data_IF_712494003540
#
_entry.id   IF_712494003540
#
_cell.length_a   1.000
_cell.length_b   1.000
_cell.length_c   1.000
_cell.angle_alpha   90.00
_cell.angle_beta   90.00
_cell.angle_gamma   90.00
#
_symmetry.space_group_name_H-M   'P 1'
#
loop_
_entity.id
_entity.type
_entity.pdbx_description
1 polymer ?
#
# COMPACT_ATOMS: atom_id res chain seq x y z
N UNK A 1 -15.12 2.92 -2.48
CA UNK A 1 -13.29 2.43 -2.20
C UNK A 1 -12.44 2.62 -3.05
N UNK A 2 -12.70 2.14 -4.52
CA UNK A 2 -11.57 2.73 -5.39
C UNK A 2 -10.88 3.55 -5.55
N UNK A 3 -11.99 4.87 -5.02
CA UNK A 3 -11.10 6.35 -5.25
C UNK A 3 -9.95 6.03 -4.00
N UNK A 4 -10.32 5.32 -2.66
CA UNK A 4 -9.51 5.90 -1.76
C UNK A 4 -8.28 4.84 -2.13
N UNK A 5 -8.51 3.90 -2.71
CA UNK A 5 -7.50 2.72 -2.62
C UNK A 5 -6.36 3.64 -3.91
N UNK A 6 -7.05 4.40 -5.53
CA UNK A 6 -6.28 5.30 -5.87
C UNK A 6 -5.58 6.43 -5.00
N UNK A 7 -6.02 6.69 -4.07
CA UNK A 7 -5.22 8.33 -2.93
C UNK A 7 -3.83 7.84 -2.35
N UNK A 8 -4.20 5.84 -2.55
CA UNK A 8 -3.43 5.83 -1.54
C UNK A 8 -1.86 5.61 -2.45
N UNK A 9 -2.39 4.27 -3.29
CA UNK A 9 -1.09 4.46 -4.48
C UNK A 9 -0.49 5.69 -5.07
N UNK A 10 -1.25 7.00 -5.00
CA UNK A 10 -1.01 8.08 -5.86
C UNK A 10 -0.38 8.24 -4.76
N UNK A 11 -0.28 8.94 -3.18
CA UNK A 11 0.79 9.19 -2.12
C UNK A 11 2.20 7.92 -1.94
N UNK A 12 1.54 6.91 -2.21
CA UNK A 12 2.80 5.83 -2.30
C UNK A 12 3.95 6.01 -3.50
N UNK A 13 3.46 6.48 -4.60
CA UNK A 13 3.85 6.65 -5.81
C UNK A 13 4.83 7.80 -5.55
N UNK A 14 4.64 9.39 -4.66
CA UNK A 14 5.21 9.93 -4.35
C UNK A 14 5.89 10.07 -3.46
N UNK A 15 6.18 8.70 -2.79
CA UNK A 15 7.29 8.67 -1.85
C UNK A 15 6.95 9.46 -0.43
N UNK A 16 5.26 9.71 0.00
CA UNK A 16 5.02 10.50 0.86
C UNK A 16 3.99 9.71 2.05
N UNK A 17 4.48 9.57 3.02
CA UNK A 17 4.06 8.95 4.30
C UNK A 17 2.52 10.03 4.75
N UNK A 18 3.42 11.25 4.76
CA UNK A 18 2.46 12.91 4.90
C UNK A 18 0.69 12.55 4.51
N UNK A 19 1.14 12.40 3.20
CA UNK A 19 -0.09 11.72 2.13
C UNK A 19 -0.52 10.23 2.40
N UNK A 20 0.14 9.42 2.94
CA UNK A 20 -0.49 8.25 3.51
C UNK A 20 -1.79 8.43 4.58
N UNK A 21 -0.53 9.11 5.56
CA UNK A 21 -1.45 9.26 6.79
C UNK A 21 -2.81 9.27 6.96
N UNK A 22 -3.45 10.52 6.59
CA UNK A 22 -4.93 10.57 6.69
C UNK A 22 -5.64 9.53 5.95
N UNK A 23 -4.83 8.63 4.93
CA UNK A 23 -6.09 7.36 4.54
C UNK A 23 -5.99 6.59 5.38
N UNK A 24 -5.17 5.97 6.26
CA UNK A 24 -5.00 4.98 7.24
C UNK A 24 -5.78 5.13 8.08
N UNK A 25 -6.52 4.04 8.92
CA UNK A 25 -6.91 3.85 10.31
C UNK A 25 -5.92 3.89 11.61
N UNK A 26 -5.85 3.97 11.94
CA UNK A 26 -5.52 4.26 13.45
C UNK A 26 -4.98 2.79 13.52
N UNK A 27 -5.79 1.84 13.71
CA UNK A 27 -5.32 0.54 13.93
C UNK A 27 -4.65 -0.32 13.01
N UNK A 28 -4.52 0.35 11.62
CA UNK A 28 -3.95 -0.09 10.63
C UNK A 28 -3.06 -1.34 10.57
N UNK A 29 -3.15 -2.22 9.86
CA UNK A 29 -2.26 -3.62 9.88
C UNK A 29 -0.93 -3.18 8.40
N UNK A 30 -0.22 -3.99 7.97
CA UNK A 30 0.56 -4.10 7.27
C UNK A 30 1.19 -5.45 7.19
N UNK A 31 0.92 -6.53 5.92
CA UNK A 31 2.03 -7.27 5.76
C UNK A 31 2.08 -7.93 4.94
N UNK A 32 3.30 -8.28 4.64
CA UNK A 32 3.75 -8.56 3.18
C UNK A 32 4.58 -9.66 3.21
N UNK A 33 5.40 -10.26 2.30
CA UNK A 33 6.51 -11.54 2.31
C UNK A 33 7.58 -11.33 3.47
N UNK A 34 8.26 -9.86 3.74
CA UNK A 34 8.64 -9.75 4.74
C UNK A 34 7.98 -8.77 5.89
N UNK A 35 7.71 -7.95 5.90
CA UNK A 35 6.66 -6.77 6.70
C UNK A 35 5.76 -7.52 7.53
N UNK A 36 5.22 -7.14 8.90
CA UNK A 36 3.89 -7.67 9.40
C UNK A 36 4.02 -6.48 10.44
N UNK A 37 3.28 -5.28 10.45
CA UNK A 37 3.35 -4.47 11.13
C UNK A 37 2.13 -3.88 11.95
N UNK A 38 2.04 -3.59 13.00
CA UNK A 38 0.45 -2.92 13.31
C UNK A 38 0.73 -1.82 14.14
N UNK A 39 -0.85 -0.87 14.29
CA UNK A 39 -0.68 0.55 14.47
C UNK A 39 -0.27 1.88 13.13
N UNK A 40 -0.86 2.93 13.26
CA UNK A 40 -0.42 3.84 12.13
C UNK A 40 0.75 4.14 11.90
N UNK A 41 1.55 4.11 13.18
CA UNK A 41 3.06 5.00 13.24
C UNK A 41 4.07 3.51 12.78
N UNK A 42 3.54 2.31 13.24
CA UNK A 42 4.31 1.41 12.66
C UNK A 42 4.48 1.18 11.29
N UNK A 43 2.83 1.55 10.69
CA UNK A 43 2.93 1.16 9.16
C UNK A 43 3.58 2.68 8.14
N UNK A 44 3.34 3.74 9.35
CA UNK A 44 4.29 4.54 8.49
C UNK A 44 5.69 4.73 8.57
N UNK A 45 6.20 3.91 9.68
CA UNK A 45 7.81 3.57 9.74
C UNK A 45 8.35 2.63 8.55
N UNK A 46 7.34 1.75 8.34
CA UNK A 46 7.88 0.91 7.62
C UNK A 46 7.64 1.34 6.26
N UNK A 47 6.94 2.00 5.79
CA UNK A 47 6.91 2.79 4.72
C UNK A 47 7.88 3.97 4.13
N UNK A 48 8.45 4.63 5.22
CA UNK A 48 9.17 5.21 4.86
C UNK A 48 10.60 4.77 5.39
N UNK A 49 10.78 3.79 5.31
CA UNK A 49 12.22 2.72 5.57
C UNK A 49 12.27 2.84 3.75
N UNK A 50 11.20 1.79 3.51
CA UNK A 50 11.18 1.39 1.80
C UNK A 50 11.60 2.78 1.43
N UNK A 51 10.61 4.03 1.64
CA UNK A 51 11.22 5.43 0.39
C UNK A 51 12.19 5.34 0.62
N UNK A 52 12.79 5.67 1.80
CA UNK A 52 14.27 6.16 2.23
C UNK A 52 15.29 5.19 1.46
N UNK A 53 15.31 4.15 1.45
CA UNK A 53 16.30 2.58 1.29
C UNK A 53 16.40 2.48 -0.45
N UNK A 54 14.61 2.61 -1.09
CA UNK A 54 14.50 2.46 -2.45
C UNK A 54 13.99 4.39 -3.06
N UNK A 55 15.04 5.20 -2.96
CA UNK A 55 14.42 6.55 -3.87
C UNK A 55 13.14 6.14 -5.22
N UNK A 56 12.47 7.12 -5.56
CA UNK A 56 11.47 6.86 -6.71
C UNK A 56 10.77 5.52 -7.36
N UNK A 57 11.02 4.35 -5.68
CA UNK A 57 10.23 3.31 -6.06
C UNK A 57 8.69 3.51 -5.96
N UNK A 58 7.54 3.13 -6.82
CA UNK A 58 6.59 3.16 -7.75
C UNK A 58 5.50 2.19 -7.97
N UNK A 59 4.79 2.08 -8.28
CA UNK A 59 3.77 1.15 -8.37
C UNK A 59 2.58 1.37 -9.79
N UNK A 60 2.56 0.44 -10.91
CA UNK A 60 1.25 0.71 -11.77
C UNK A 60 0.85 -0.26 -11.19
N UNK A 61 -1.01 0.42 -11.20
CA UNK A 61 -2.04 -0.57 -11.06
C UNK A 61 -2.92 -0.69 -12.18
N UNK A 62 -2.67 -2.22 -12.22
CA UNK A 62 -3.30 -2.88 -13.78
C UNK A 62 -4.84 -3.32 -13.28
N UNK A 63 -5.66 -3.58 -12.54
CA UNK A 63 -6.46 -3.77 -12.12
C UNK A 63 -6.55 -3.62 -11.37
N UNK A 64 -8.47 -3.27 -10.44
CA UNK A 64 -8.67 -3.61 -9.40
C UNK A 64 -9.86 -4.20 -9.40
N UNK A 65 -10.38 -5.04 -8.31
CA UNK A 65 -11.48 -5.37 -7.96
C UNK A 65 -12.24 -5.35 -6.62
N UNK A 66 -13.49 -5.34 -6.34
CA UNK A 66 -14.39 -4.41 -5.10
C UNK A 66 -15.06 -5.73 -4.92
N UNK A 67 -14.96 -5.79 -3.34
CA UNK A 67 -15.66 -6.94 -2.40
C UNK A 67 -16.68 -5.95 -1.73
N UNK A 68 -17.34 -6.30 -0.44
CA UNK A 68 -18.08 -5.90 0.14
C UNK A 68 -17.27 -4.65 0.84
N UNK A 69 -15.66 -4.96 1.48
CA UNK A 69 -15.12 -4.31 2.20
C UNK A 69 -13.81 -3.83 1.65
N UNK A 70 -13.58 -4.77 1.01
CA UNK A 70 -12.10 -4.61 0.40
C UNK A 70 -11.71 -4.20 -1.41
N UNK A 71 -10.72 -4.20 -1.29
CA UNK A 71 -10.16 -3.59 -2.78
C UNK A 71 -9.04 -4.69 -2.86
N UNK A 72 -8.96 -5.54 -4.16
CA UNK A 72 -7.67 -6.05 -4.80
C UNK A 72 -7.12 -5.11 -5.79
N UNK A 73 -6.32 -4.87 -5.41
CA UNK A 73 -5.31 -4.25 -7.09
C UNK A 73 -4.21 -5.47 -7.39
N UNK A 74 -4.41 -5.55 -8.77
CA UNK A 74 -3.35 -5.97 -9.43
C UNK A 74 -2.15 -5.10 -9.63
N UNK A 75 -0.81 -4.93 -9.08
CA UNK A 75 0.10 -4.07 -9.33
C UNK A 75 1.34 -4.48 -9.83
N UNK A 76 2.33 -3.66 -10.63
CA UNK A 76 3.55 -4.15 -10.35
C UNK A 76 4.47 -3.19 -9.48
N UNK A 77 5.45 -3.75 -8.52
CA UNK A 77 6.24 -2.52 -8.14
C UNK A 77 7.62 -2.55 -9.07
N UNK A 78 7.93 -1.11 -9.07
CA UNK A 78 8.96 -0.56 -9.47
C UNK A 78 10.20 -0.72 -8.50
N UNK A 79 11.00 -1.54 -8.53
CA UNK A 79 11.89 -1.59 -7.60
C UNK A 79 13.09 -0.71 -8.01
N UNK A 80 13.51 -0.78 -9.20
CA UNK A 80 14.65 -0.27 -10.23
C UNK A 80 14.36 -0.78 -11.26
N UNK A 81 15.06 -0.83 -12.45
CA UNK A 81 15.50 -0.28 -14.10
C UNK A 81 15.15 -2.02 -14.33
N UNK A 82 16.08 -2.79 -13.22
CA UNK A 82 16.05 -3.88 -13.51
C UNK A 82 15.03 -4.81 -12.29
N UNK A 83 14.54 -4.55 -11.28
CA UNK A 83 13.94 -5.60 -10.62
C UNK A 83 12.35 -4.85 -10.51
N UNK A 84 11.81 -5.86 -11.05
CA UNK A 84 9.91 -5.54 -11.25
C UNK A 84 9.10 -6.52 -10.22
N UNK A 85 8.07 -6.40 -9.73
CA UNK A 85 7.89 -7.60 -8.71
C UNK A 85 5.98 -7.10 -8.75
N UNK A 86 5.42 -8.34 -9.14
CA UNK A 86 3.84 -8.61 -9.29
C UNK A 86 3.53 -8.91 -8.51
N UNK A 87 2.24 -8.42 -7.26
CA UNK A 87 2.28 -8.06 -6.33
C UNK A 87 0.24 -8.38 -6.13
N UNK A 88 -0.16 -8.56 -5.70
CA UNK A 88 -1.69 -8.29 -5.52
C UNK A 88 -2.01 -7.83 -3.75
N UNK A 89 -2.19 -6.85 -4.25
CA UNK A 89 -2.86 -6.07 -2.39
C UNK A 89 -4.15 -6.31 -2.52
N UNK A 90 -4.66 -6.51 -0.68
CA UNK A 90 -5.72 -6.90 -0.79
C UNK A 90 -6.03 -5.62 0.35
N UNK A 91 -6.53 -4.61 0.17
CA UNK A 91 -7.02 -3.70 1.08
C UNK A 91 -8.13 -3.55 1.90
N UNK A 92 -8.55 -3.55 2.78
CA UNK A 92 -9.67 -3.47 3.89
C UNK A 92 -9.90 -2.45 4.25
N UNK A 93 -11.13 -1.87 3.89
CA UNK A 93 -11.50 -0.25 3.83
C UNK A 93 -12.53 -0.30 5.21
N UNK A 94 -12.92 0.57 6.26
CA UNK A 94 -13.69 1.02 7.08
C UNK A 94 -14.28 2.31 7.25
N UNK A 95 -15.04 2.71 7.91
CA UNK A 95 -15.15 4.43 7.42
C UNK A 95 -14.73 4.90 6.87
N UNK A 96 -13.92 4.49 5.78
CA UNK A 96 -13.36 5.52 4.38
C UNK A 96 -11.94 6.01 4.97
N UNK A 97 -11.65 4.58 5.47
CA UNK A 97 -10.21 4.66 6.32
C UNK A 97 -9.66 3.20 5.63
N UNK A 98 -8.48 2.95 5.03
CA UNK A 98 -7.71 1.24 5.43
C UNK A 98 -7.24 0.89 6.32
N UNK A 99 -7.66 -0.39 6.48
CA UNK A 99 -7.84 -0.73 8.26
C UNK A 99 -6.60 -2.16 8.36
N UNK A 100 -6.83 -2.54 6.84
CA UNK A 100 -5.43 -3.99 6.54
C UNK A 100 -4.94 -3.87 5.04
N UNK A 101 -3.68 -3.98 4.90
CA UNK A 101 -3.30 -4.09 4.00
C UNK A 101 -2.32 -5.09 3.33
N UNK A 102 -2.50 -6.39 2.74
CA UNK A 102 -1.81 -7.33 2.82
C UNK A 102 -1.46 -7.26 1.49
N UNK A 103 -0.23 -7.68 1.44
CA UNK A 103 0.57 -7.97 -0.15
C UNK A 103 0.94 -9.00 -0.59
N UNK A 104 0.82 -9.86 -1.67
CA UNK A 104 1.26 -11.25 -1.97
C UNK A 104 1.70 -11.42 -3.44
N UNK A 105 3.08 -11.53 -3.20
CA UNK A 105 4.09 -11.30 -4.35
C UNK A 105 3.99 -12.67 -5.38
N UNK A 106 4.02 -12.44 -6.71
CA UNK A 106 3.87 -13.87 -7.32
C UNK A 106 5.63 -14.52 -7.40
#
# INVERSE_FOLDING_TARGET
MEQLVQQYFDAWNANSVEQLRPLLHDAVTLTDWEISESGLEAVINANQKIFDAVPGIHVTVHDMATSTNQVMAQITVHVNEQEQLSVIDVLTISNDKITSIKAYKK
#
